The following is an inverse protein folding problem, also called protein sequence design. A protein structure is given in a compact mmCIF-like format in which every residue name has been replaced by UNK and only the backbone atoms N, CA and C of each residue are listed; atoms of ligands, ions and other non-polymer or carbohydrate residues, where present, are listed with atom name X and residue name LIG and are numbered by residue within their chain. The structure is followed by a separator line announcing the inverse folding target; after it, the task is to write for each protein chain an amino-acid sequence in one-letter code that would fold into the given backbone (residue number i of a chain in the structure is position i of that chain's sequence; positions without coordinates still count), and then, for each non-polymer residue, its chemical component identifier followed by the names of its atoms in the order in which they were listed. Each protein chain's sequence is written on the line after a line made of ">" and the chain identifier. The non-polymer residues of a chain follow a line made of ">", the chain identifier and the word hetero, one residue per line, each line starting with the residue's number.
data_IF_189834864587
#
_entry.id   IF_189834864587
#
_cell.length_a   1.000
_cell.length_b   1.000
_cell.length_c   1.000
_cell.angle_alpha   90.00
_cell.angle_beta   90.00
_cell.angle_gamma   90.00
#
_symmetry.space_group_name_H-M   'P 1'
#
loop_
_entity.id
_entity.type
_entity.pdbx_description
1 polymer ?
#
# COMPACT_ATOMS: atom_id res chain seq x y z
N UNK A 1 -30.92 -4.88 -7.36
CA UNK A 1 -29.85 -4.78 -6.15
C UNK A 1 -28.68 -5.28 -7.62
N UNK A 2 -27.35 -4.41 -7.58
CA UNK A 2 -26.54 -4.68 -8.20
C UNK A 2 -25.62 -5.43 -7.29
N UNK A 3 -24.47 -6.52 -7.32
CA UNK A 3 -23.82 -6.98 -6.39
C UNK A 3 -22.75 -5.63 -6.20
N UNK A 4 -22.00 -5.54 -4.92
CA UNK A 4 -21.04 -4.47 -5.27
C UNK A 4 -19.91 -5.91 -5.12
N UNK A 5 -19.15 -5.09 -5.74
CA UNK A 5 -17.69 -5.28 -6.16
C UNK A 5 -16.85 -5.25 -5.08
N UNK A 6 -16.14 -6.71 -4.82
CA UNK A 6 -15.33 -7.03 -3.54
C UNK A 6 -13.79 -6.51 -4.32
N UNK A 7 -12.71 -6.81 -2.88
CA UNK A 7 -11.75 -6.51 -3.49
C UNK A 7 -11.27 -8.17 -3.95
N UNK A 8 -10.23 -7.92 -5.10
CA UNK A 8 -9.99 -9.04 -6.07
C UNK A 8 -9.31 -10.04 -4.61
N UNK A 9 -8.83 -9.83 -3.44
CA UNK A 9 -8.30 -11.10 -2.52
C UNK A 9 -8.55 -9.64 -2.01
N UNK A 10 -9.39 -10.39 -0.56
CA UNK A 10 -9.45 -10.22 1.56
C UNK A 10 -8.79 -11.20 1.86
N UNK A 11 -7.93 -11.34 2.84
CA UNK A 11 -7.09 -11.27 3.62
C UNK A 11 -7.78 -11.40 5.57
N UNK A 12 -8.42 -12.64 5.38
CA UNK A 12 -8.92 -12.22 6.97
C UNK A 12 -7.66 -13.31 8.27
N UNK A 13 -6.73 -12.42 8.16
CA UNK A 13 -5.59 -13.07 8.79
C UNK A 13 -4.38 -12.57 8.44
N UNK A 14 -3.16 -12.74 9.33
CA UNK A 14 -1.90 -12.30 8.95
C UNK A 14 -0.98 -12.79 7.32
N UNK A 15 -1.09 -12.20 6.86
CA UNK A 15 -0.40 -12.27 5.35
C UNK A 15 1.41 -12.19 4.92
N UNK A 16 2.00 -13.75 4.61
CA UNK A 16 3.26 -13.49 4.56
C UNK A 16 3.32 -13.90 3.30
N UNK A 17 4.28 -12.51 2.70
CA UNK A 17 5.03 -12.80 1.07
C UNK A 17 6.21 -13.14 1.29
N UNK A 18 7.05 -14.14 0.83
CA UNK A 18 8.16 -14.71 0.55
C UNK A 18 8.63 -15.45 1.62
N UNK A 19 9.92 -15.75 1.78
CA UNK A 19 10.40 -16.72 3.04
C UNK A 19 11.51 -18.14 2.88
N UNK A 20 11.76 -18.11 1.45
CA UNK A 20 13.48 -18.90 1.49
C UNK A 20 14.53 -18.01 1.83
N UNK A 21 15.18 -18.86 2.50
CA UNK A 21 16.78 -18.25 3.35
C UNK A 21 17.74 -18.06 2.45
N UNK A 22 17.39 -18.30 1.07
CA UNK A 22 18.74 -18.24 0.14
C UNK A 22 18.67 -16.77 -0.24
N UNK A 23 17.53 -15.92 -0.12
CA UNK A 23 17.68 -14.47 -0.40
C UNK A 23 17.21 -14.33 -1.97
N UNK A 24 16.63 -15.11 -2.64
CA UNK A 24 15.63 -15.32 -3.68
C UNK A 24 14.71 -15.11 -3.36
N UNK A 25 13.90 -14.01 -4.57
CA UNK A 25 12.43 -13.73 -4.63
C UNK A 25 11.42 -15.27 -5.00
N UNK A 26 10.84 -15.82 -4.21
CA UNK A 26 10.07 -16.66 -4.04
C UNK A 26 8.61 -16.60 -4.41
N UNK A 27 7.96 -15.35 -4.54
CA UNK A 27 6.97 -15.25 -5.07
C UNK A 27 6.70 -13.78 -6.09
N UNK A 28 6.01 -14.29 -6.74
CA UNK A 28 5.57 -12.82 -7.89
C UNK A 28 3.77 -12.96 -7.63
N UNK A 29 3.59 -11.50 -7.19
CA UNK A 29 1.96 -11.64 -7.08
C UNK A 29 1.50 -10.08 -7.60
N UNK A 30 1.02 -10.76 -8.86
CA UNK A 30 0.40 -9.39 -9.99
C UNK A 30 -1.29 -9.45 -9.43
N UNK A 31 -1.96 -8.03 -9.49
CA UNK A 31 -3.23 -7.64 -9.35
C UNK A 31 -3.62 -6.86 -10.80
N UNK A 32 -4.20 -6.81 -11.11
CA UNK A 32 -4.47 -6.17 -12.34
C UNK A 32 -5.81 -5.60 -12.76
N UNK A 33 -6.12 -4.29 -12.72
CA UNK A 33 -7.50 -3.82 -13.15
C UNK A 33 -8.78 -4.56 -11.94
N UNK A 34 -8.64 -3.92 -10.84
CA UNK A 34 -9.48 -4.66 -9.61
C UNK A 34 -9.76 -3.57 -8.74
N UNK A 35 -11.34 -3.40 -8.83
CA UNK A 35 -12.41 -2.25 -8.83
C UNK A 35 -13.36 -2.56 -7.43
N UNK A 36 -13.52 -2.14 -6.49
CA UNK A 36 -13.99 -2.52 -5.03
C UNK A 36 -14.99 -0.89 -4.62
N UNK A 37 -15.82 -1.40 -5.81
CA UNK A 37 -16.85 -0.41 -5.55
C UNK A 37 -17.20 -0.17 -4.45
N UNK A 38 -17.72 1.13 -3.49
CA UNK A 38 -18.52 1.35 -2.35
C UNK A 38 -17.73 2.46 -1.57
N UNK A 39 -18.46 3.30 -0.22
CA UNK A 39 -18.31 4.48 0.28
C UNK A 39 -17.19 3.66 1.04
N UNK A 40 -17.27 2.38 1.25
CA UNK A 40 -16.42 1.71 2.54
C UNK A 40 -16.01 0.67 1.72
N UNK A 41 -15.53 0.71 0.66
CA UNK A 41 -14.59 -0.28 0.12
C UNK A 41 -12.97 -0.39 0.37
N UNK A 42 -12.39 -1.51 0.68
CA UNK A 42 -10.92 -1.62 1.26
C UNK A 42 -10.18 -2.29 0.24
N UNK A 43 -9.33 -1.45 -0.30
CA UNK A 43 -8.30 -2.29 -1.33
C UNK A 43 -8.96 -3.04 -2.59
N UNK A 44 -8.49 -2.21 -3.80
CA UNK A 44 -8.97 -2.37 -4.81
C UNK A 44 -8.34 -3.84 -5.53
N UNK A 45 -7.21 -4.32 -4.92
CA UNK A 45 -6.52 -5.48 -5.51
C UNK A 45 -7.22 -5.90 -4.08
N UNK A 46 -6.04 -5.76 -3.21
CA UNK A 46 -5.61 -6.67 -2.18
C UNK A 46 -6.13 -5.93 -0.85
N UNK A 47 -6.93 -6.66 0.92
CA UNK A 47 -7.21 -6.04 1.57
C UNK A 47 -6.87 -7.29 2.33
N UNK A 48 -5.65 -6.73 3.36
CA UNK A 48 -4.96 -7.41 4.67
C UNK A 48 -5.85 -7.09 5.63
N UNK A 49 -6.31 -7.93 6.57
CA UNK A 49 -6.75 -7.48 8.03
C UNK A 49 -6.16 -8.91 8.72
N UNK A 50 -5.26 -8.04 9.80
CA UNK A 50 -4.52 -7.96 10.50
C UNK A 50 -3.05 -8.18 10.39
N UNK A 51 -2.39 -7.26 9.03
CA UNK A 51 -1.01 -7.09 8.85
C UNK A 51 -0.29 -8.00 8.17
N UNK A 52 0.21 -7.35 7.27
CA UNK A 52 0.92 -7.63 6.08
C UNK A 52 2.96 -7.92 6.44
N UNK A 53 3.48 -8.83 6.27
CA UNK A 53 5.06 -9.25 6.41
C UNK A 53 5.44 -9.35 4.89
N UNK A 54 6.50 -8.78 4.47
CA UNK A 54 6.53 -9.31 2.96
C UNK A 54 8.26 -9.00 3.17
N UNK A 55 9.32 -10.38 3.29
CA UNK A 55 10.45 -10.84 3.59
C UNK A 55 10.81 -10.73 2.23
N UNK A 56 10.06 -11.37 1.19
CA UNK A 56 10.95 -11.17 -0.56
C UNK A 56 9.72 -11.21 -1.44
N UNK A 57 10.61 -11.32 -2.57
CA UNK A 57 9.39 -11.22 -3.82
C UNK A 57 9.26 -10.02 -4.38
N UNK A 58 8.12 -10.11 -5.15
CA UNK A 58 7.44 -9.01 -5.98
C UNK A 58 6.11 -8.65 -5.62
N UNK A 59 5.38 -7.73 -5.65
CA UNK A 59 4.26 -7.51 -5.45
C UNK A 59 3.93 -6.48 -6.48
N UNK A 60 2.89 -6.84 -7.23
CA UNK A 60 2.60 -5.47 -8.54
C UNK A 60 1.19 -5.49 -8.44
N UNK A 61 0.53 -4.00 -8.23
CA UNK A 61 -0.56 -3.83 -8.10
C UNK A 61 -0.67 -3.09 -9.16
N UNK A 62 -1.90 -2.64 -10.14
CA UNK A 62 -1.67 -1.74 -11.11
C UNK A 62 -3.32 -1.57 -11.56
N UNK A 63 -3.64 -0.61 -12.24
CA UNK A 63 -5.18 -0.23 -12.60
C UNK A 63 -6.26 -0.07 -11.41
N UNK A 64 -5.92 -0.22 -9.99
CA UNK A 64 -7.28 -0.79 -8.94
C UNK A 64 -7.40 0.75 -8.42
N UNK A 65 -8.64 0.06 -7.97
CA UNK A 65 -9.07 1.38 -7.46
C UNK A 65 -10.25 1.08 -5.99
N UNK A 66 -10.61 1.49 -4.90
CA UNK A 66 -11.32 1.33 -3.85
C UNK A 66 -11.59 2.71 -3.48
N UNK A 67 -12.48 2.85 -2.27
CA UNK A 67 -12.65 3.95 -1.37
C UNK A 67 -11.33 4.11 -0.56
N UNK A 68 -10.43 2.78 -0.20
CA UNK A 68 -9.43 3.57 0.46
C UNK A 68 -8.01 2.12 0.60
N UNK A 69 -7.00 2.70 0.53
CA UNK A 69 -5.77 2.11 -0.29
C UNK A 69 -6.13 1.37 -1.50
N UNK A 70 -6.83 2.18 -2.67
CA UNK A 70 -6.63 1.59 -3.85
C UNK A 70 -6.27 1.30 -4.40
N UNK A 71 -4.96 0.40 -4.73
CA UNK A 71 -4.27 -1.07 -4.35
C UNK A 71 -4.80 -1.53 -3.63
N UNK A 72 -4.01 -1.42 -2.28
CA UNK A 72 -3.38 -2.02 -0.99
C UNK A 72 -4.10 -1.33 0.08
N UNK A 73 -5.02 -2.22 0.98
CA UNK A 73 -5.16 -1.41 1.89
C UNK A 73 -4.99 -2.60 2.99
N UNK A 74 -4.23 -2.28 4.20
CA UNK A 74 -3.72 -3.00 5.36
C UNK A 74 -4.01 -2.56 6.71
N UNK A 75 -4.74 -3.50 7.46
CA UNK A 75 -5.88 -3.23 8.71
C UNK A 75 -4.98 -3.93 9.74
N UNK A 76 -4.76 -3.57 11.07
CA UNK A 76 -4.53 -4.59 12.55
C UNK A 76 -3.46 -4.70 12.53
N UNK A 77 -1.80 -5.26 11.94
CA UNK A 77 -0.64 -5.11 12.70
C UNK A 77 0.38 -4.33 11.53
N UNK A 78 -0.54 -3.84 10.76
CA UNK A 78 0.80 -3.04 9.85
C UNK A 78 1.31 -3.68 8.86
N UNK A 79 2.32 -3.21 8.08
CA UNK A 79 2.92 -4.06 7.42
C UNK A 79 4.47 -3.39 7.99
N UNK A 80 5.80 -5.08 7.65
CA UNK A 80 6.74 -5.25 8.12
C UNK A 80 7.54 -5.82 6.83
N UNK A 81 8.16 -4.68 6.16
CA UNK A 81 9.19 -5.34 4.70
C UNK A 81 10.33 -5.19 5.77
N UNK A 82 11.11 -6.51 5.32
CA UNK A 82 12.19 -6.75 5.77
C UNK A 82 13.33 -7.32 4.09
N UNK A 83 12.33 -6.64 2.88
CA UNK A 83 12.64 -7.13 1.97
C UNK A 83 11.89 -7.30 0.49
N UNK A 84 12.14 -7.31 -0.73
CA UNK A 84 11.14 -7.60 -2.17
C UNK A 84 10.51 -6.23 -2.20
N UNK A 85 10.06 -6.25 -3.18
CA UNK A 85 9.69 -5.16 -4.24
C UNK A 85 8.11 -5.09 -3.96
N UNK A 86 7.65 -4.20 -3.77
CA UNK A 86 6.13 -3.35 -3.75
C UNK A 86 6.35 -2.31 -5.26
N UNK A 87 5.60 -2.87 -5.91
CA UNK A 87 5.43 -1.43 -7.08
C UNK A 87 3.60 -1.14 -7.17
N UNK A 88 3.15 -0.18 -7.28
CA UNK A 88 1.63 0.64 -6.94
C UNK A 88 1.66 1.56 -8.28
N UNK A 89 0.81 0.97 -9.02
CA UNK A 89 1.11 1.89 -10.15
C UNK A 89 -0.62 1.81 -10.90
N UNK A 90 -0.56 3.74 -11.18
CA UNK A 90 -1.91 4.08 -11.88
C UNK A 90 -3.15 3.53 -10.77
N UNK A 91 -3.02 3.81 -9.48
CA UNK A 91 -4.27 3.15 -8.55
C UNK A 91 -5.04 4.47 -7.86
N UNK A 92 -6.24 4.15 -7.77
CA UNK A 92 -7.16 5.41 -7.53
C UNK A 92 -7.89 5.00 -6.05
N UNK A 93 -7.64 6.19 -5.61
CA UNK A 93 -8.72 5.72 -3.80
C UNK A 93 -9.76 7.22 -3.36
N UNK A 94 -10.88 7.05 -3.71
CA UNK A 94 -12.14 7.91 -3.25
C UNK A 94 -11.38 8.54 -1.48
N UNK A 95 -10.62 8.05 -0.93
CA UNK A 95 -10.62 8.04 0.47
C UNK A 95 -9.38 8.46 0.14
N UNK A 96 -8.36 8.01 1.03
CA UNK A 96 -6.74 8.00 1.11
C UNK A 96 -5.97 6.91 1.29
N UNK A 97 -4.98 7.54 0.43
CA UNK A 97 -3.74 6.23 -0.09
C UNK A 97 -4.20 5.63 -1.44
N UNK A 98 -3.85 6.51 -2.26
CA UNK A 98 -4.28 5.99 -3.71
C UNK A 98 -3.59 4.71 -4.23
N UNK A 99 -2.32 4.48 -3.98
CA UNK A 99 -2.20 2.98 -3.93
C UNK A 99 -1.75 2.32 -2.63
N UNK A 100 -1.38 3.02 -1.40
CA UNK A 100 -1.46 1.84 -0.43
C UNK A 100 -2.30 2.77 0.95
N UNK A 101 -2.84 2.36 1.36
CA UNK A 101 -3.74 2.44 2.75
C UNK A 101 -3.08 1.83 3.98
N UNK A 102 -2.55 2.05 4.89
CA UNK A 102 -1.87 1.35 6.10
C UNK A 102 -2.53 2.17 7.63
N UNK A 103 -3.92 1.55 7.67
CA UNK A 103 -4.80 1.55 8.68
C UNK A 103 -4.19 1.30 10.29
N UNK A 104 -3.35 1.40 10.98
CA UNK A 104 -3.10 0.44 11.89
C UNK A 104 -2.10 1.19 12.88
N UNK A 105 -2.25 1.05 13.88
CA UNK A 105 -1.32 1.89 15.32
C UNK A 105 0.18 1.38 15.29
N UNK A 106 0.01 0.25 15.03
CA UNK A 106 1.54 -0.75 14.62
C UNK A 106 2.25 0.10 13.37
N UNK A 107 1.50 0.57 12.31
CA UNK A 107 1.80 1.56 11.25
C UNK A 107 2.46 0.48 10.17
N UNK A 108 3.51 1.17 9.49
CA UNK A 108 5.08 0.76 8.34
C UNK A 108 6.43 0.52 9.18
N UNK A 109 6.63 -0.22 9.00
CA UNK A 109 8.11 -1.03 9.50
C UNK A 109 8.90 -1.35 8.20
N UNK A 110 9.89 -0.58 7.61
CA UNK A 110 10.57 -1.16 6.29
C UNK A 110 12.04 -0.99 6.97
N UNK A 111 12.48 -2.04 7.26
CA UNK A 111 13.94 -2.59 7.32
C UNK A 111 14.90 -3.20 6.54
N UNK A 112 14.01 -3.36 4.63
CA UNK A 112 14.67 -3.15 3.91
C UNK A 112 13.95 -3.29 2.93
N UNK A 113 14.23 -3.47 1.10
CA UNK A 113 13.09 -3.65 0.15
C UNK A 113 12.94 -2.29 -0.37
N UNK A 114 12.33 -2.52 -1.29
CA UNK A 114 11.67 -1.40 -2.54
C UNK A 114 10.08 -1.20 -2.20
N UNK A 115 9.60 0.32 -2.30
CA UNK A 115 8.32 0.53 -2.74
C UNK A 115 8.12 1.35 -3.63
N UNK A 116 7.60 1.37 -4.50
CA UNK A 116 7.53 2.40 -5.62
C UNK A 116 6.26 2.47 -6.69
N UNK A 117 5.47 3.64 -6.37
CA UNK A 117 4.32 4.31 -6.23
C UNK A 117 4.49 5.07 -7.66
N UNK A 118 3.52 4.87 -8.49
CA UNK A 118 3.52 5.87 -9.65
C UNK A 118 2.43 5.94 -10.06
N UNK A 119 2.27 7.44 -10.55
CA UNK A 119 0.79 7.83 -11.61
C UNK A 119 -0.57 7.41 -9.57
N UNK A 120 -0.21 6.98 -8.81
CA UNK A 120 -1.42 6.89 -8.05
C UNK A 120 -1.79 8.41 -7.52
N UNK A 121 -3.36 8.18 -7.24
CA UNK A 121 -4.36 9.61 -6.69
C UNK A 121 -5.34 9.30 -5.30
N UNK A 122 -5.53 9.89 -4.61
CA UNK A 122 -6.72 9.95 -3.74
C UNK A 122 -7.80 11.45 -3.33
N UNK A 123 -8.47 10.84 -3.64
CA UNK A 123 -9.49 12.24 -3.05
C UNK A 123 -9.34 12.91 -1.86
N UNK A 124 -8.88 12.23 -0.90
CA UNK A 124 -8.39 13.07 0.71
C UNK A 124 -6.66 13.03 0.74
N UNK A 125 -6.16 11.89 1.08
CA UNK A 125 -4.95 11.82 1.86
C UNK A 125 -3.51 11.19 1.30
N UNK A 126 -2.76 11.60 1.15
CA UNK A 126 -1.88 10.51 0.35
C UNK A 126 -2.10 9.97 -0.53
N UNK A 127 -1.86 11.13 -1.80
CA UNK A 127 -2.12 10.38 -2.85
C UNK A 127 -1.61 9.38 -3.65
N UNK A 128 -0.56 8.62 -3.12
CA UNK A 128 0.19 7.56 -3.18
C UNK A 128 -0.08 6.87 -1.92
N UNK A 129 0.40 6.80 -0.56
CA UNK A 129 -0.05 6.33 0.36
C UNK A 129 -0.12 6.89 1.58
N UNK A 130 -1.15 6.58 2.36
CA UNK A 130 -1.42 7.30 3.79
C UNK A 130 -1.63 5.83 4.67
N UNK A 131 -0.92 6.44 6.00
CA UNK A 131 -0.45 5.69 7.17
C UNK A 131 -1.03 6.51 8.43
N UNK A 132 -1.69 5.96 9.16
CA UNK A 132 -2.54 6.33 10.17
C UNK A 132 -1.39 5.91 11.90
N UNK A 133 -0.65 5.04 11.76
CA UNK A 133 0.63 4.64 12.66
C UNK A 133 2.07 5.31 12.51
N UNK A 134 2.98 4.35 12.98
CA UNK A 134 4.20 5.15 13.06
C UNK A 134 4.94 4.45 11.51
N UNK A 135 5.99 5.17 10.93
CA UNK A 135 6.37 5.10 10.02
C UNK A 135 8.04 5.37 10.21
N UNK A 136 8.32 4.32 10.13
CA UNK A 136 9.88 3.88 10.24
C UNK A 136 10.20 2.76 8.72
N UNK A 137 11.36 3.37 8.05
CA UNK A 137 12.11 3.41 6.78
C UNK A 137 13.52 3.46 6.53
N UNK A 138 13.47 1.95 6.26
CA UNK A 138 14.98 1.29 6.53
C UNK A 138 15.85 1.51 4.88
N UNK A 139 14.08 1.06 3.99
CA UNK A 139 14.53 1.15 2.63
C UNK A 139 14.38 2.24 1.67
N UNK A 140 14.23 1.65 0.76
CA UNK A 140 13.96 2.50 -0.38
C UNK A 140 12.15 3.03 -0.99
N UNK A 141 11.82 3.99 -0.85
CA UNK A 141 10.52 4.53 -0.99
C UNK A 141 10.90 5.44 -2.17
N UNK A 142 10.48 5.45 -3.69
CA UNK A 142 9.93 6.38 -4.55
C UNK A 142 8.65 6.04 -4.94
N UNK A 143 8.31 7.78 -5.29
CA UNK A 143 6.71 8.27 -5.46
C UNK A 143 6.81 9.42 -6.49
N UNK A 144 6.45 8.85 -7.21
CA UNK A 144 5.98 9.41 -8.75
C UNK A 144 4.76 10.13 -9.36
N UNK A 145 4.90 11.54 -9.22
CA UNK A 145 3.48 11.67 -10.59
C UNK A 145 1.75 11.54 -9.69
N UNK A 146 1.93 11.10 -8.01
CA UNK A 146 1.13 11.15 -7.32
C UNK A 146 0.27 12.18 -6.83
N UNK A 147 -0.99 12.61 -6.46
CA UNK A 147 -1.50 13.84 -6.60
C UNK A 147 -2.92 13.44 -5.30
N UNK A 148 -2.91 14.60 -4.31
CA UNK A 148 -4.58 14.20 -3.90
C UNK A 148 -4.97 15.49 -3.78
N UNK A 149 -6.38 15.45 -3.77
CA UNK A 149 -7.26 16.58 -4.55
C UNK A 149 -7.80 17.18 -2.80
N UNK A 150 -7.46 16.78 -1.48
CA UNK A 150 -7.91 17.73 -0.37
C UNK A 150 -6.21 18.47 -0.38
N UNK A 151 -5.58 19.45 -1.20
CA UNK A 151 -5.08 20.63 -0.28
C UNK A 151 -3.51 20.19 -0.93
N UNK A 152 -3.27 20.15 -1.58
CA UNK A 152 -1.48 19.94 -1.59
C UNK A 152 -0.74 19.11 -1.28
N UNK A 153 -1.67 18.17 -0.49
CA UNK A 153 -1.01 17.33 0.82
C UNK A 153 0.19 16.44 -0.72
N UNK A 154 1.27 16.32 0.23
CA UNK A 154 2.69 15.38 -0.02
C UNK A 154 1.69 13.92 -1.00
N UNK A 155 2.18 13.19 -1.52
CA UNK A 155 1.89 12.00 -2.01
C UNK A 155 2.11 11.06 -1.01
N UNK A 156 2.44 11.22 -0.09
CA UNK A 156 2.80 11.05 1.34
C UNK A 156 2.37 11.47 2.45
N UNK A 157 1.72 10.95 3.09
CA UNK A 157 1.16 11.08 4.85
C UNK A 157 1.75 10.32 5.80
N UNK A 158 2.29 10.92 7.06
CA UNK A 158 3.05 10.06 7.88
C UNK A 158 3.28 10.45 9.36
N UNK A 159 3.15 10.32 10.35
CA UNK A 159 3.88 10.84 11.46
C UNK A 159 4.85 10.18 11.62
N UNK A 160 6.67 10.46 11.39
CA UNK A 160 7.90 10.02 11.51
C UNK A 160 8.09 10.41 13.02
N UNK A 161 8.99 9.16 13.72
CA UNK A 161 10.03 9.58 14.72
C UNK A 161 11.34 9.86 13.68
N UNK A 162 12.09 10.99 13.85
CA UNK A 162 13.25 11.69 13.02
C UNK A 162 14.19 10.42 12.68
N UNK A 163 14.23 10.16 11.46
CA UNK A 163 15.68 9.56 10.60
C UNK A 163 15.09 8.82 9.41
N UNK A 164 14.33 9.16 8.51
CA UNK A 164 14.20 8.87 6.98
C UNK A 164 14.63 9.39 5.91
N UNK A 165 15.44 8.64 5.00
CA UNK A 165 15.80 9.33 3.64
C UNK A 165 15.02 9.19 2.75
N UNK A 166 13.19 10.02 2.70
CA UNK A 166 12.66 10.31 1.47
C UNK A 166 13.36 10.68 0.48
N UNK A 167 13.57 10.12 -0.07
CA UNK A 167 14.27 10.70 -1.96
C UNK A 167 13.24 11.21 -2.66
N UNK A 168 13.14 12.24 -3.09
CA UNK A 168 12.82 13.45 -3.92
C UNK A 168 11.33 13.68 -4.35
N UNK A 169 10.52 14.19 -4.29
CA UNK A 169 9.26 14.53 -4.90
C UNK A 169 9.53 15.86 -5.96
#
# INVERSE_FOLDING_TARGET
>A
MKPLKQACVTVHGHLVIGGEPDGKPDANIQFDSCHNEGKLSFGGALHVVNGLTMRSGFVMIQDSDSAGGGGLYIRGNGLHQTGGKVLLKDCGSDGSGGGLLIDSDDGFQQDAGDISCIGCAAAQRGGCMAITGRAIISGSVDVKNCSADLGKSPAWFGVFPVESHIAHV
#
